data_IF_550777073892
#
_entry.id   IF_550777073892
#
_cell.length_a   1.000
_cell.length_b   1.000
_cell.length_c   1.000
_cell.angle_alpha   90.00
_cell.angle_beta   90.00
_cell.angle_gamma   90.00
#
_symmetry.space_group_name_H-M   'P 1'
#
loop_
_entity.id
_entity.type
_entity.pdbx_description
1 polymer ?
#
# COMPACT_ATOMS: atom_id res chain seq x y z
N UNK A 1 -11.15 1.47 -10.17
CA UNK A 1 -10.67 1.72 -11.65
C UNK A 1 -9.31 1.53 -11.56
N UNK A 2 -8.95 1.02 -12.56
CA UNK A 2 -7.16 0.28 -12.27
C UNK A 2 -6.85 0.88 -13.67
N UNK A 3 -5.72 2.02 -13.57
CA UNK A 3 -4.82 2.61 -14.83
C UNK A 3 -3.50 2.31 -15.19
N UNK A 4 -3.34 1.38 -13.75
CA UNK A 4 -1.37 1.19 -13.21
C UNK A 4 -1.27 -0.22 -13.13
N UNK A 5 -0.88 -0.87 -12.74
CA UNK A 5 -0.47 -2.46 -12.55
C UNK A 5 -0.87 -3.34 -11.20
N UNK A 6 -1.59 -4.15 -11.79
CA UNK A 6 -1.78 -4.67 -10.76
C UNK A 6 -1.89 -6.13 -10.94
N UNK A 7 -0.79 -7.14 -10.01
CA UNK A 7 -0.45 -8.42 -10.25
C UNK A 7 -1.04 -9.08 -8.85
N UNK A 8 -1.69 -10.54 -8.83
CA UNK A 8 -1.73 -11.94 -8.21
C UNK A 8 -2.44 -11.06 -6.86
N UNK A 9 -3.23 -10.35 -6.73
CA UNK A 9 -4.08 -9.23 -5.96
C UNK A 9 -5.72 -9.43 -5.66
N UNK A 10 -6.34 -9.15 -4.41
CA UNK A 10 -7.46 -8.85 -4.45
C UNK A 10 -8.00 -7.30 -4.37
N UNK A 11 -8.68 -6.74 -5.49
CA UNK A 11 -9.02 -5.30 -5.16
C UNK A 11 -10.73 -5.32 -4.81
N UNK A 12 -10.98 -4.88 -4.11
CA UNK A 12 -12.17 -4.80 -3.81
C UNK A 12 -13.09 -3.65 -4.43
N UNK A 13 -14.43 -3.51 -4.03
CA UNK A 13 -14.96 -2.41 -4.74
C UNK A 13 -14.43 -1.36 -5.09
N UNK A 14 -14.57 -0.10 -5.44
CA UNK A 14 -14.49 1.40 -5.37
C UNK A 14 -12.98 1.68 -5.45
N UNK A 15 -11.66 0.69 -5.86
CA UNK A 15 -10.39 0.72 -5.41
C UNK A 15 -10.42 1.52 -6.77
N UNK A 16 -9.08 2.69 -6.46
CA UNK A 16 -8.28 3.04 -7.21
C UNK A 16 -7.06 2.91 -7.75
N UNK A 17 -6.59 2.87 -8.53
CA UNK A 17 -4.40 2.66 -8.62
C UNK A 17 -4.74 3.49 -9.99
N UNK A 18 -3.93 4.46 -9.11
CA UNK A 18 -3.35 5.80 -10.91
C UNK A 18 -2.37 4.91 -11.45
N UNK A 19 -2.42 5.64 -12.71
CA UNK A 19 -1.00 5.01 -13.48
C UNK A 19 -0.03 5.90 -13.29
N UNK A 20 1.21 4.44 -13.68
CA UNK A 20 2.12 4.21 -12.86
C UNK A 20 2.52 3.74 -11.31
N UNK A 21 1.06 3.41 -11.14
CA UNK A 21 0.97 2.45 -9.52
C UNK A 21 1.42 0.99 -9.97
N UNK A 22 2.05 0.14 -8.78
CA UNK A 22 2.05 -0.82 -8.72
C UNK A 22 1.43 -1.72 -7.65
N UNK A 23 0.76 -2.72 -7.69
CA UNK A 23 -0.14 -3.81 -6.84
C UNK A 23 0.87 -4.95 -6.84
N UNK A 24 1.19 -5.76 -6.08
CA UNK A 24 0.83 -7.29 -6.32
C UNK A 24 1.26 -8.22 -5.00
N UNK A 25 0.52 -8.81 -5.16
CA UNK A 25 0.35 -9.99 -4.08
C UNK A 25 0.03 -9.51 -2.62
N UNK A 26 -1.27 -8.39 -2.91
CA UNK A 26 -1.61 -7.64 -1.95
C UNK A 26 -3.71 -7.02 -2.05
N UNK A 27 -3.90 -6.92 -0.45
CA UNK A 27 -5.49 -7.31 -0.70
C UNK A 27 -5.58 -5.45 -0.71
N UNK A 28 -6.63 -4.74 -0.88
CA UNK A 28 -7.04 -3.45 -1.09
C UNK A 28 -8.37 -3.48 -0.83
N UNK A 29 -8.96 -3.39 0.16
CA UNK A 29 -9.98 -3.10 0.52
C UNK A 29 -10.98 -1.99 0.00
N UNK A 30 -12.17 -1.68 0.40
CA UNK A 30 -13.07 -0.93 -0.78
C UNK A 30 -12.27 0.44 -0.37
N UNK A 31 -12.85 1.15 -1.45
CA UNK A 31 -12.47 3.00 -1.08
C UNK A 31 -11.17 3.20 -1.46
N UNK A 32 -10.09 2.10 -1.29
CA UNK A 32 -8.80 2.58 -1.08
C UNK A 32 -8.13 3.40 -2.45
N UNK A 33 -7.36 4.34 -2.36
CA UNK A 33 -6.84 5.13 -3.66
C UNK A 33 -5.33 4.49 -3.27
N UNK A 34 -4.69 4.20 -4.58
CA UNK A 34 -3.51 4.08 -4.73
C UNK A 34 -2.74 5.09 -5.73
N UNK A 35 -2.09 6.07 -5.29
CA UNK A 35 -1.44 7.07 -6.42
C UNK A 35 -0.71 6.96 -7.15
N UNK A 36 -0.34 7.66 -8.12
CA UNK A 36 1.07 7.56 -9.22
C UNK A 36 1.82 7.22 -8.54
N UNK A 37 2.56 6.42 -9.12
CA UNK A 37 4.16 6.06 -8.99
C UNK A 37 4.23 5.03 -7.75
N UNK A 38 3.40 4.75 -6.65
CA UNK A 38 3.35 4.26 -5.55
C UNK A 38 3.66 2.86 -5.54
N UNK A 39 4.22 2.03 -4.48
CA UNK A 39 4.01 0.72 -4.84
C UNK A 39 3.56 0.19 -4.06
N UNK A 40 2.86 -1.38 -3.77
CA UNK A 40 2.60 -2.03 -2.71
C UNK A 40 2.54 -3.66 -3.04
N UNK A 41 3.07 -3.73 -2.15
CA UNK A 41 3.95 -5.26 -1.91
C UNK A 41 3.30 -6.33 -0.91
N UNK A 42 2.50 -6.85 -1.19
CA UNK A 42 2.42 -8.07 -0.06
C UNK A 42 1.67 -7.29 1.42
N UNK A 43 1.11 -6.78 1.39
CA UNK A 43 0.06 -5.91 2.45
C UNK A 43 -1.13 -5.81 1.97
N UNK A 44 -1.93 -5.62 3.22
CA UNK A 44 -3.20 -5.49 3.11
C UNK A 44 -3.24 -3.90 3.59
N UNK A 45 -4.02 -3.57 2.65
CA UNK A 45 -4.49 -1.62 2.97
C UNK A 45 -6.32 -1.57 3.18
N UNK A 46 -6.43 -1.35 3.92
CA UNK A 46 -7.85 -1.13 4.51
C UNK A 46 -8.55 -0.25 4.19
N UNK A 47 -10.04 -0.21 4.77
CA UNK A 47 -11.22 0.57 3.87
C UNK A 47 -10.51 1.86 3.95
N UNK A 48 -10.68 2.81 2.71
CA UNK A 48 -10.68 4.11 2.57
C UNK A 48 -9.50 5.04 3.45
N UNK A 49 -8.21 4.10 2.77
CA UNK A 49 -7.19 4.56 2.41
C UNK A 49 -6.62 4.91 1.57
N UNK A 50 -5.43 5.82 1.78
CA UNK A 50 -5.25 6.67 0.60
C UNK A 50 -3.09 5.78 0.84
N UNK A 51 -2.53 5.44 -0.69
CA UNK A 51 -1.53 5.48 -0.39
C UNK A 51 -1.16 6.80 -1.09
N UNK A 52 -0.37 7.93 -0.95
CA UNK A 52 0.16 9.00 -1.97
C UNK A 52 0.91 8.56 -3.09
N UNK A 53 1.20 9.56 -3.93
CA UNK A 53 2.64 9.46 -5.14
C UNK A 53 3.86 8.83 -4.56
N UNK A 54 4.60 7.88 -5.08
CA UNK A 54 5.75 7.48 -4.73
C UNK A 54 5.67 6.48 -3.49
N UNK A 55 4.99 6.58 -2.61
CA UNK A 55 5.33 6.15 -1.22
C UNK A 55 5.38 3.96 -1.53
N UNK A 56 5.69 3.52 -0.93
CA UNK A 56 6.29 2.19 -1.18
C UNK A 56 4.90 1.53 0.65
N UNK A 57 4.55 0.37 0.28
CA UNK A 57 3.99 -0.27 1.19
C UNK A 57 4.34 -1.68 1.44
N UNK A 58 4.93 -2.35 2.07
CA UNK A 58 5.68 -3.38 2.19
C UNK A 58 6.49 -3.88 0.95
N UNK A 59 7.26 -5.07 1.38
CA UNK A 59 8.10 -5.72 0.59
C UNK A 59 7.86 -6.79 -0.08
N UNK A 60 8.64 -7.31 -1.13
CA UNK A 60 8.46 -9.15 -1.11
C UNK A 60 9.51 -9.70 0.00
N UNK A 61 9.18 -10.96 -0.06
CA UNK A 61 9.52 -11.55 0.94
C UNK A 61 11.13 -11.52 1.05
N UNK A 62 12.15 -12.20 1.53
CA UNK A 62 13.30 -12.38 1.79
C UNK A 62 13.41 -13.24 3.16
N UNK A 63 15.05 -13.33 3.15
CA UNK A 63 15.47 -14.20 4.37
C UNK A 63 15.23 -14.04 5.73
N UNK A 64 14.91 -12.70 6.18
CA UNK A 64 14.73 -11.68 7.47
C UNK A 64 13.74 -12.11 8.11
N UNK A 65 14.41 -12.73 9.77
CA UNK A 65 13.06 -13.21 10.26
C UNK A 65 12.29 -12.29 10.65
N UNK A 66 12.23 -11.44 10.55
CA UNK A 66 11.22 -9.95 10.94
C UNK A 66 10.54 -9.99 9.78
N UNK A 67 10.43 -10.63 8.49
CA UNK A 67 9.73 -10.11 7.42
C UNK A 67 8.10 -10.70 7.66
N UNK A 68 7.06 -9.73 7.23
CA UNK A 68 5.83 -9.88 7.64
C UNK A 68 4.69 -9.61 6.45
N UNK A 69 3.20 -9.26 6.58
CA UNK A 69 2.69 -8.58 5.72
C UNK A 69 2.55 -7.35 6.03
N UNK A 70 3.07 -6.03 5.68
CA UNK A 70 1.96 -4.86 6.15
C UNK A 70 0.98 -4.32 6.10
N UNK A 71 0.54 -3.67 6.96
CA UNK A 71 -0.75 -3.46 7.32
C UNK A 71 -0.69 -2.32 7.47
N UNK A 72 -1.79 -1.49 6.57
CA UNK A 72 -2.94 0.26 6.57
C UNK A 72 -3.68 0.14 6.94
N UNK A 73 -4.21 0.38 7.99
CA UNK A 73 -5.82 0.31 8.97
C UNK A 73 -6.50 1.54 7.87
N UNK A 74 -7.94 1.18 8.32
CA UNK A 74 -8.24 2.08 7.34
C UNK A 74 -8.50 3.60 7.50
N UNK A 75 -8.63 4.00 7.23
CA UNK A 75 -8.71 5.95 6.65
C UNK A 75 -7.21 6.55 7.11
N UNK A 76 -6.28 5.99 7.27
CA UNK A 76 -5.19 6.20 7.44
C UNK A 76 -4.89 6.82 5.84
N UNK A 77 -3.59 7.92 5.94
CA UNK A 77 -3.21 8.37 4.66
C UNK A 77 -1.55 8.11 4.69
N UNK A 78 -0.91 7.26 3.70
CA UNK A 78 0.21 7.08 3.73
C UNK A 78 1.07 8.15 2.82
N UNK A 79 1.89 9.05 3.66
CA UNK A 79 2.18 10.23 2.76
C UNK A 79 3.02 10.37 1.49
N UNK A 80 3.22 11.03 1.06
CA UNK A 80 3.82 10.98 -0.75
C UNK A 80 5.32 10.51 -0.25
N UNK A 81 6.00 9.73 -1.06
CA UNK A 81 7.13 8.97 -1.09
C UNK A 81 7.28 8.20 0.65
N UNK A 82 6.53 8.07 1.28
CA UNK A 82 7.14 7.77 2.46
C UNK A 82 7.04 6.28 2.59
N UNK A 83 8.05 5.26 3.53
CA UNK A 83 7.95 3.72 3.63
C UNK A 83 7.39 2.97 4.15
N UNK A 84 6.53 2.05 4.08
CA UNK A 84 6.07 1.10 5.39
C UNK A 84 6.38 0.12 5.11
N UNK A 85 7.36 -0.47 6.15
CA UNK A 85 8.30 -1.65 6.15
C UNK A 85 7.66 -2.72 6.35
N UNK A 86 8.08 -3.84 5.84
CA UNK A 86 7.42 -5.46 6.27
C UNK A 86 7.18 -5.31 7.33
N UNK A 87 5.95 -5.99 7.98
CA UNK A 87 5.78 -6.62 9.29
C UNK A 87 4.85 -5.20 9.70
N UNK A 88 5.21 -4.07 9.51
CA UNK A 88 4.65 -3.07 10.09
C UNK A 88 3.62 -3.23 10.00
N UNK A 89 2.75 -2.72 11.11
CA UNK A 89 0.86 -2.27 10.94
C UNK A 89 0.42 -0.92 11.43
N UNK A 90 0.14 -0.15 10.22
CA UNK A 90 0.14 1.27 10.28
C UNK A 90 -1.41 1.92 11.22
N UNK A 91 -1.40 2.36 11.66
CA UNK A 91 -2.62 2.70 12.39
C UNK A 91 -2.95 4.34 12.19
N UNK A 92 -1.72 5.11 11.94
CA UNK A 92 -2.34 6.49 11.92
C UNK A 92 -1.39 7.07 10.68
N UNK A 93 -2.15 8.04 10.35
CA UNK A 93 -0.96 9.17 9.02
C UNK A 93 0.50 8.61 9.24
N UNK A 94 1.35 8.83 8.03
CA UNK A 94 2.43 8.72 7.70
C UNK A 94 2.55 9.79 7.50
N UNK A 95 3.65 10.33 7.09
CA UNK A 95 3.82 11.70 7.01
C UNK A 95 4.80 11.77 5.61
N UNK A 96 5.25 12.38 4.75
CA UNK A 96 5.88 12.05 3.38
C UNK A 96 7.00 12.02 3.62
N UNK A 97 7.99 11.15 3.16
CA UNK A 97 9.16 10.63 3.44
C UNK A 97 9.51 9.93 4.45
N UNK A 98 8.52 9.85 5.45
CA UNK A 98 8.41 8.88 6.88
C UNK A 98 8.61 7.50 6.49
N UNK A 99 9.48 6.55 7.24
CA UNK A 99 9.70 5.45 7.14
C UNK A 99 9.09 5.12 8.34
N UNK A 100 8.50 3.81 8.59
CA UNK A 100 7.75 3.48 9.49
C UNK A 100 8.09 1.70 9.22
#
# INVERSE_FOLDING_TARGET
QVDGSVANSVLFHSVTVEEGAKVEYSILMPGTVVKAGASISYAIVAEDAVVEAGAVVGAPPDDSPGWGIAVVAGGVTVGEKATVTPSAMVREDVKGGERV
#
